data_IF_489609517738
#
_entry.id   IF_489609517738
#
_cell.length_a   1.000
_cell.length_b   1.000
_cell.length_c   1.000
_cell.angle_alpha   90.00
_cell.angle_beta   90.00
_cell.angle_gamma   90.00
#
_symmetry.space_group_name_H-M   'P 1'
#
loop_
_entity.id
_entity.type
_entity.pdbx_description
1 polymer ?
#
# COMPACT_ATOMS: atom_id res chain seq x y z
N UNK A 1 -15.04 -8.74 -60.65
CA UNK A 1 -16.92 -8.75 -59.46
C UNK A 1 -16.33 -9.54 -58.18
N UNK A 2 -15.82 -10.41 -58.38
CA UNK A 2 -15.49 -11.49 -56.98
C UNK A 2 -14.41 -10.89 -55.92
N UNK A 3 -13.39 -10.24 -56.36
CA UNK A 3 -12.90 -9.40 -55.17
C UNK A 3 -13.44 -8.33 -54.40
N UNK A 4 -14.50 -7.85 -54.78
CA UNK A 4 -15.20 -6.36 -54.21
C UNK A 4 -16.57 -6.95 -53.14
N UNK A 5 -16.83 -8.75 -53.72
CA UNK A 5 -17.61 -9.38 -52.66
C UNK A 5 -17.11 -9.62 -51.06
N UNK A 6 -15.86 -9.90 -51.48
CA UNK A 6 -14.98 -10.73 -50.12
C UNK A 6 -14.75 -9.16 -49.30
N UNK A 7 -14.18 -8.66 -49.49
CA UNK A 7 -14.17 -7.43 -49.02
C UNK A 7 -15.20 -6.63 -48.68
N UNK A 8 -16.57 -6.69 -48.24
CA UNK A 8 -17.46 -6.42 -48.01
C UNK A 8 -17.80 -7.44 -46.91
N UNK A 9 -18.10 -8.64 -47.12
CA UNK A 9 -18.01 -10.10 -45.92
C UNK A 9 -17.01 -9.59 -45.27
N UNK A 10 -15.69 -9.37 -45.31
CA UNK A 10 -14.79 -8.97 -44.48
C UNK A 10 -15.10 -8.21 -43.21
N UNK A 11 -15.95 -6.72 -44.10
CA UNK A 11 -15.80 -5.46 -42.98
C UNK A 11 -16.83 -5.82 -42.56
N UNK A 12 -17.60 -6.72 -42.59
CA UNK A 12 -19.42 -6.68 -42.27
C UNK A 12 -18.92 -7.64 -40.83
N UNK A 13 -18.13 -8.60 -40.74
CA UNK A 13 -17.94 -9.73 -39.90
C UNK A 13 -16.49 -8.59 -38.70
N UNK A 14 -15.59 -7.89 -39.01
CA UNK A 14 -15.44 -6.80 -38.17
C UNK A 14 -16.29 -6.23 -37.28
N UNK A 15 -17.36 -5.86 -37.85
CA UNK A 15 -17.68 -4.59 -37.20
C UNK A 15 -19.03 -5.58 -36.10
N UNK A 16 -19.65 -6.67 -36.77
CA UNK A 16 -20.08 -7.91 -35.31
C UNK A 16 -19.61 -8.21 -34.48
N UNK A 17 -18.29 -8.78 -34.73
CA UNK A 17 -17.28 -9.21 -33.68
C UNK A 17 -16.97 -7.95 -32.65
N UNK A 18 -17.14 -6.41 -32.95
CA UNK A 18 -16.98 -5.72 -32.16
C UNK A 18 -18.05 -5.11 -31.26
N UNK A 19 -19.26 -5.27 -32.08
CA UNK A 19 -20.61 -4.52 -31.22
C UNK A 19 -20.60 -5.96 -30.36
N UNK A 20 -20.49 -7.14 -30.55
CA UNK A 20 -20.65 -8.60 -29.47
C UNK A 20 -19.80 -8.44 -28.69
N UNK A 21 -18.71 -7.78 -28.74
CA UNK A 21 -17.86 -7.88 -27.70
C UNK A 21 -18.24 -6.81 -26.64
N UNK A 22 -18.97 -6.06 -27.00
CA UNK A 22 -20.05 -4.57 -26.07
C UNK A 22 -20.71 -4.99 -25.40
N UNK A 23 -21.80 -5.60 -25.84
CA UNK A 23 -22.87 -6.47 -25.01
C UNK A 23 -22.73 -7.61 -24.79
N UNK A 24 -21.66 -7.99 -24.69
CA UNK A 24 -21.29 -9.19 -23.30
C UNK A 24 -20.60 -8.55 -22.11
N UNK A 25 -20.16 -7.11 -22.09
CA UNK A 25 -20.09 -7.12 -20.81
C UNK A 25 -21.16 -6.83 -20.05
N UNK A 26 -20.79 -7.87 -18.88
CA UNK A 26 -22.16 -7.74 -17.86
C UNK A 26 -21.95 -6.68 -17.40
N UNK A 27 -22.27 -5.76 -16.91
CA UNK A 27 -22.88 -4.88 -15.60
C UNK A 27 -22.16 -5.17 -14.51
N UNK A 28 -20.89 -5.33 -14.45
CA UNK A 28 -20.36 -5.22 -13.12
C UNK A 28 -21.41 -4.75 -12.06
N UNK A 29 -22.17 -5.64 -11.06
CA UNK A 29 -22.81 -4.30 -10.49
C UNK A 29 -21.74 -3.42 -9.76
N UNK A 30 -22.38 -2.29 -10.16
CA UNK A 30 -21.28 -0.87 -9.53
C UNK A 30 -21.25 -1.37 -7.79
N UNK A 31 -19.96 -1.86 -7.53
CA UNK A 31 -20.22 -1.76 -5.86
C UNK A 31 -21.24 -0.37 -5.28
N UNK A 32 -22.23 -0.75 -4.28
CA UNK A 32 -22.73 0.20 -4.25
C UNK A 32 -22.46 0.82 -3.11
N UNK A 33 -22.15 2.64 -4.02
CA UNK A 33 -21.59 3.82 -3.16
C UNK A 33 -21.62 3.75 -1.47
N UNK A 34 -23.02 3.14 -1.08
CA UNK A 34 -23.51 3.35 0.34
C UNK A 34 -23.13 2.06 0.95
N UNK A 35 -22.37 0.83 0.52
CA UNK A 35 -21.73 -0.15 1.11
C UNK A 35 -20.80 0.67 1.23
N UNK A 36 -19.73 0.81 0.28
CA UNK A 36 -18.24 1.81 0.06
C UNK A 36 -17.92 2.94 1.44
N UNK A 37 -19.22 3.76 1.46
CA UNK A 37 -19.07 4.41 2.81
C UNK A 37 -19.60 4.23 4.19
N UNK A 38 -19.56 3.33 4.77
CA UNK A 38 -19.43 2.59 5.58
C UNK A 38 -18.31 1.59 6.66
N UNK A 39 -17.74 1.44 5.88
CA UNK A 39 -16.14 0.74 6.46
C UNK A 39 -14.81 1.56 6.55
N UNK A 40 -14.51 2.03 7.72
CA UNK A 40 -13.13 2.47 7.91
C UNK A 40 -12.05 1.88 7.06
N UNK A 41 -11.18 2.98 6.66
CA UNK A 41 -10.40 2.47 6.16
C UNK A 41 -8.90 2.39 6.59
N UNK A 42 -8.30 0.66 6.73
CA UNK A 42 -7.15 0.72 7.15
C UNK A 42 -5.98 1.83 7.12
N UNK A 43 -5.04 1.85 8.54
CA UNK A 43 -4.22 2.83 8.68
C UNK A 43 -3.51 2.06 8.04
N UNK A 44 -2.62 3.63 7.23
CA UNK A 44 -1.54 2.91 6.25
C UNK A 44 -0.37 4.19 6.22
N UNK A 45 0.85 4.24 6.56
CA UNK A 45 1.89 4.54 6.63
C UNK A 45 3.02 4.13 5.42
N UNK A 46 2.99 5.47 4.88
CA UNK A 46 3.56 5.18 3.30
C UNK A 46 4.96 5.78 3.41
N UNK A 47 6.30 5.42 3.07
CA UNK A 47 7.43 6.27 3.15
C UNK A 47 7.88 6.21 2.07
N UNK A 48 8.43 7.29 1.45
CA UNK A 48 8.85 7.47 -0.12
C UNK A 48 10.12 8.24 -0.10
N UNK A 49 11.27 7.57 0.47
CA UNK A 49 12.31 9.00 0.65
C UNK A 49 12.16 9.38 1.68
N UNK A 50 12.08 10.90 1.22
CA UNK A 50 12.27 11.70 2.44
C UNK A 50 10.10 11.74 2.76
N UNK A 51 9.91 11.68 2.00
CA UNK A 51 8.21 11.66 1.78
C UNK A 51 7.54 10.83 2.86
N UNK A 52 6.49 11.03 3.51
CA UNK A 52 5.62 9.91 4.29
C UNK A 52 4.73 9.88 4.18
N UNK A 53 3.32 9.52 3.69
CA UNK A 53 1.92 9.83 3.42
C UNK A 53 1.00 9.07 4.68
N UNK A 54 0.69 9.72 5.52
CA UNK A 54 -0.24 8.62 6.31
C UNK A 54 -1.74 8.71 5.97
N UNK A 55 -2.48 7.89 5.81
CA UNK A 55 -3.87 7.69 4.65
C UNK A 55 -4.58 6.45 6.07
N UNK A 56 -5.57 7.04 5.78
CA UNK A 56 -6.81 5.98 6.52
C UNK A 56 -7.77 6.32 7.22
N UNK A 57 -8.59 5.98 8.40
CA UNK A 57 -9.41 6.49 9.31
C UNK A 57 -9.11 5.67 10.53
N UNK A 58 -9.02 6.79 11.66
CA UNK A 58 -8.09 6.56 12.75
C UNK A 58 -9.71 7.27 14.01
N UNK A 59 -10.31 6.75 14.92
CA UNK A 59 -11.08 6.66 15.72
C UNK A 59 -11.12 7.65 16.31
N UNK A 60 -10.11 8.39 16.64
CA UNK A 60 -10.32 9.75 17.15
C UNK A 60 -9.41 10.97 16.68
N UNK A 61 -9.47 12.37 17.20
CA UNK A 61 -8.23 12.89 16.71
C UNK A 61 -6.73 12.95 17.67
N UNK A 62 -7.32 12.36 18.69
CA UNK A 62 -6.12 11.75 19.60
C UNK A 62 -5.26 11.13 19.04
N UNK A 63 -5.63 9.84 18.58
CA UNK A 63 -5.17 8.73 17.85
C UNK A 63 -4.14 9.23 16.47
N UNK A 64 -5.19 10.53 15.83
CA UNK A 64 -4.57 11.52 14.42
C UNK A 64 -2.94 12.03 14.93
N UNK A 65 -3.49 12.68 15.95
CA UNK A 65 -2.15 13.64 16.52
C UNK A 65 -1.12 12.41 16.95
N UNK A 66 -1.70 11.46 17.85
CA UNK A 66 -0.08 10.27 17.97
C UNK A 66 0.39 9.81 17.19
N UNK A 67 -0.34 9.73 16.20
CA UNK A 67 0.71 9.25 14.63
C UNK A 67 1.76 10.38 14.28
N UNK A 68 0.84 11.64 13.84
CA UNK A 68 1.59 12.17 13.08
C UNK A 68 2.45 12.70 14.10
N UNK A 69 2.26 12.94 15.32
CA UNK A 69 3.67 12.64 16.79
C UNK A 69 4.62 12.04 16.34
N UNK A 70 4.20 10.66 16.31
CA UNK A 70 5.33 9.23 16.78
C UNK A 70 6.14 9.56 14.84
N UNK A 71 5.49 10.30 13.41
CA UNK A 71 6.45 10.26 12.47
C UNK A 71 7.37 11.30 12.46
N UNK A 72 6.59 12.51 13.00
CA UNK A 72 7.82 13.65 13.21
C UNK A 72 8.95 13.35 14.03
N UNK A 73 8.56 12.75 15.10
CA UNK A 73 9.66 12.73 16.23
C UNK A 73 10.78 11.53 15.83
N UNK A 74 9.87 10.80 14.53
CA UNK A 74 11.43 9.80 13.98
C UNK A 74 12.15 10.19 13.27
N UNK A 75 11.96 11.19 12.56
CA UNK A 75 13.02 12.13 11.47
C UNK A 75 12.92 13.40 11.27
N UNK A 76 13.98 14.35 11.46
CA UNK A 76 13.82 15.88 11.13
C UNK A 76 13.61 16.19 9.44
N UNK A 77 14.03 15.73 8.96
CA UNK A 77 14.05 15.81 7.68
C UNK A 77 12.62 15.29 6.41
N UNK A 78 11.57 14.62 7.12
CA UNK A 78 10.97 14.31 6.93
C UNK A 78 9.23 15.34 6.33
N UNK A 79 9.07 15.03 5.03
CA UNK A 79 7.57 15.92 4.62
C UNK A 79 6.31 14.54 4.92
N UNK A 80 6.05 15.46 5.71
CA UNK A 80 4.41 14.54 5.71
C UNK A 80 3.27 14.64 5.44
N UNK A 81 2.59 13.99 4.72
CA UNK A 81 1.71 14.52 3.90
C UNK A 81 -0.33 13.79 4.82
N UNK A 82 -0.57 14.02 5.37
CA UNK A 82 -1.48 13.75 6.01
C UNK A 82 -2.73 13.94 5.38
N UNK A 83 -3.50 12.36 5.16
CA UNK A 83 -4.68 11.77 4.54
C UNK A 83 -5.51 11.13 5.91
N UNK A 84 -5.90 11.05 6.81
CA UNK A 84 -5.78 10.62 8.03
C UNK A 84 -7.54 11.41 7.97
N UNK A 85 -8.58 10.07 7.67
CA UNK A 85 -9.82 10.81 8.43
C UNK A 85 -10.59 10.60 9.99
N UNK A 86 -11.44 11.07 10.33
CA UNK A 86 -11.41 10.75 11.51
C UNK A 86 -12.77 9.66 11.62
N UNK A 87 -13.02 9.02 12.11
CA UNK A 87 -14.36 8.19 11.88
C UNK A 87 -14.47 7.42 13.41
N UNK A 88 -15.62 7.56 14.06
CA UNK A 88 -15.29 7.13 15.33
C UNK A 88 -15.37 5.29 15.12
N UNK A 89 -16.20 4.96 14.18
CA UNK A 89 -16.38 3.34 14.02
C UNK A 89 -15.26 2.57 13.54
N UNK A 90 -13.71 3.72 13.16
CA UNK A 90 -12.54 2.96 12.54
C UNK A 90 -11.85 2.14 13.79
N UNK A 91 -11.25 1.04 13.99
CA UNK A 91 -11.06 -0.11 15.34
C UNK A 91 -9.83 0.96 15.98
N UNK A 92 -9.64 1.10 17.11
CA UNK A 92 -8.98 1.34 18.17
C UNK A 92 -7.24 0.56 17.67
N UNK A 93 -6.46 1.29 17.38
CA UNK A 93 -5.08 0.34 16.96
C UNK A 93 -4.00 1.12 18.37
N UNK A 94 -3.28 0.33 18.58
CA UNK A 94 -2.28 0.43 19.56
C UNK A 94 -0.88 1.36 18.62
N UNK A 95 -1.01 3.13 18.91
CA UNK A 95 -0.22 3.43 17.83
C UNK A 95 1.65 3.63 18.30
N UNK A 96 1.87 3.18 19.84
CA UNK A 96 3.03 3.35 20.53
C UNK A 96 4.06 2.90 19.52
N UNK A 97 4.11 1.76 18.90
CA UNK A 97 5.51 0.90 18.39
C UNK A 97 5.51 1.70 16.93
N UNK A 98 4.89 2.60 16.66
CA UNK A 98 4.68 3.54 15.40
C UNK A 98 5.87 3.75 15.39
N UNK A 99 6.51 4.34 16.30
CA UNK A 99 8.14 5.51 16.36
C UNK A 99 9.27 4.46 16.07
N UNK A 100 9.29 3.57 16.86
CA UNK A 100 10.26 2.61 17.08
C UNK A 100 10.55 1.75 15.43
N UNK A 101 9.42 1.47 15.45
CA UNK A 101 9.07 0.40 13.69
C UNK A 101 9.64 1.41 12.72
N UNK A 102 9.06 2.76 13.08
CA UNK A 102 9.34 3.19 11.74
C UNK A 102 10.87 3.91 12.10
N UNK A 103 11.48 4.12 12.39
CA UNK A 103 12.83 4.47 13.12
C UNK A 103 14.06 3.45 12.83
N UNK A 104 13.35 2.36 13.23
CA UNK A 104 14.27 1.13 12.99
C UNK A 104 13.91 0.82 11.13
N UNK A 105 12.89 1.33 10.49
CA UNK A 105 12.84 1.15 9.10
C UNK A 105 13.44 2.82 8.38
N UNK A 106 13.97 3.29 8.68
CA UNK A 106 15.12 4.30 8.25
C UNK A 106 15.78 4.33 7.18
N UNK A 107 16.35 3.23 6.96
CA UNK A 107 17.06 2.80 5.81
C UNK A 107 16.73 2.45 4.79
N UNK A 108 14.95 2.06 4.92
CA UNK A 108 14.15 1.73 4.00
C UNK A 108 13.62 2.77 2.79
N UNK A 109 13.86 3.13 2.10
CA UNK A 109 13.24 4.46 0.72
C UNK A 109 11.78 3.90 0.94
N UNK A 110 11.33 2.99 0.62
CA UNK A 110 9.80 2.37 -0.17
C UNK A 110 8.87 1.21 1.21
N UNK A 111 9.41 1.78 2.64
CA UNK A 111 9.01 1.09 3.61
C UNK A 111 7.31 1.33 3.65
N UNK A 112 6.21 0.59 4.02
CA UNK A 112 5.15 0.65 4.11
C UNK A 112 4.61 0.11 5.53
N UNK A 113 3.87 0.49 6.34
CA UNK A 113 3.20 0.02 7.42
C UNK A 113 1.41 -0.11 7.05
N UNK A 114 1.25 -0.98 7.49
CA UNK A 114 -0.25 -1.19 7.29
C UNK A 114 -1.20 -1.75 8.29
N UNK A 115 -2.16 -1.01 8.85
CA UNK A 115 -3.16 -1.57 10.31
C UNK A 115 -4.28 -2.46 9.51
N UNK A 116 -4.70 -3.60 9.87
CA UNK A 116 -5.95 -4.22 9.74
C UNK A 116 -5.97 -4.50 10.70
N UNK A 117 -7.14 -4.05 11.61
CA UNK A 117 -7.67 -4.39 12.61
C UNK A 117 -6.46 -4.58 13.94
N UNK A 118 -6.52 -5.48 14.48
CA UNK A 118 -5.22 -6.33 15.30
C UNK A 118 -4.25 -6.36 14.96
N UNK A 119 -4.07 -6.73 13.36
CA UNK A 119 -2.54 -6.99 12.70
C UNK A 119 -1.99 -5.90 12.05
N UNK A 120 -0.75 -6.05 12.08
CA UNK A 120 0.28 -4.83 11.53
C UNK A 120 0.99 -5.42 10.23
N UNK A 121 0.83 -5.11 9.23
CA UNK A 121 1.48 -5.77 7.62
C UNK A 121 2.83 -4.49 7.56
N UNK A 122 4.54 -5.10 7.34
CA UNK A 122 5.32 -4.22 7.24
C UNK A 122 5.22 -4.75 5.68
N UNK A 123 5.89 -3.56 4.72
CA UNK A 123 6.27 -4.24 3.47
C UNK A 123 7.50 -3.17 3.09
N UNK A 124 8.57 -3.15 2.16
CA UNK A 124 9.05 -2.35 1.46
C UNK A 124 10.60 -2.92 0.97
N UNK A 125 11.53 -2.89 0.38
CA UNK A 125 13.20 -3.10 0.24
C UNK A 125 14.31 -2.85 0.98
N UNK A 126 14.29 -4.03 1.72
CA UNK A 126 15.56 -3.57 2.91
C UNK A 126 16.68 -4.15 1.80
N UNK A 127 17.71 -3.44 1.99
CA UNK A 127 19.18 -3.72 1.29
C UNK A 127 19.85 -4.50 2.06
N UNK A 128 19.32 -5.14 3.09
CA UNK A 128 20.59 -6.38 3.55
C UNK A 128 19.26 -7.00 4.72
N UNK A 129 19.51 -8.47 4.88
CA UNK A 129 18.07 -9.17 5.36
C UNK A 129 18.40 -8.60 6.63
N UNK A 130 19.49 -8.03 7.85
CA UNK A 130 19.56 -7.58 9.17
C UNK A 130 18.63 -6.77 9.11
N UNK A 131 18.38 -5.18 8.49
CA UNK A 131 17.43 -4.60 8.13
C UNK A 131 15.92 -4.89 8.48
N UNK A 132 15.74 -5.83 7.59
CA UNK A 132 14.44 -6.44 7.59
C UNK A 132 13.97 -7.06 8.56
N UNK A 133 15.24 -7.97 9.31
CA UNK A 133 14.68 -8.49 10.44
C UNK A 133 15.00 -7.80 12.05
N UNK A 134 15.73 -6.29 11.96
CA UNK A 134 15.32 -5.24 12.79
C UNK A 134 13.90 -4.34 12.85
N UNK A 135 13.59 -4.23 11.47
CA UNK A 135 12.00 -3.52 11.77
C UNK A 135 10.90 -4.73 11.98
N UNK A 136 10.94 -6.05 11.88
CA UNK A 136 10.14 -7.14 11.94
C UNK A 136 10.51 -7.09 13.60
N UNK A 137 11.86 -6.85 14.28
CA UNK A 137 11.68 -7.02 16.14
C UNK A 137 11.40 -6.26 16.04
N UNK A 138 11.70 -5.25 16.19
CA UNK A 138 11.10 -3.83 16.30
C UNK A 138 9.41 -3.55 16.78
N UNK A 139 8.74 -4.72 14.85
CA UNK A 139 7.19 -4.47 15.42
C UNK A 139 6.85 -5.54 16.17
N UNK A 140 8.09 -7.17 16.25
CA UNK A 140 7.42 -7.46 17.46
C UNK A 140 7.16 -7.50 18.94
N UNK A 141 7.93 -6.40 19.30
CA UNK A 141 8.31 -6.07 20.52
C UNK A 141 7.28 -4.88 20.68
N UNK A 142 6.70 -4.21 19.89
CA UNK A 142 5.65 -3.33 20.07
C UNK A 142 4.08 -4.19 20.21
N UNK A 143 4.02 -4.86 19.35
CA UNK A 143 2.63 -5.75 19.04
C UNK A 143 2.45 -7.56 19.24
N UNK A 144 3.51 -7.84 19.04
CA UNK A 144 3.49 -9.56 19.55
C UNK A 144 3.67 -9.84 18.23
N UNK A 145 4.08 -10.68 17.99
CA UNK A 145 4.34 -11.85 17.24
C UNK A 145 3.43 -12.13 16.26
N UNK A 146 2.38 -12.63 16.88
CA UNK A 146 1.32 -13.17 16.85
C UNK A 146 0.47 -12.15 16.14
N UNK A 147 0.33 -10.88 15.77
CA UNK A 147 0.09 -9.61 14.90
C UNK A 147 1.15 -9.12 13.67
N UNK A 148 2.19 -9.42 13.89
CA UNK A 148 3.08 -8.77 12.73
C UNK A 148 3.32 -9.96 11.79
N UNK A 149 3.32 -9.36 10.27
CA UNK A 149 2.73 -9.73 9.24
C UNK A 149 4.20 -9.27 8.12
N UNK A 150 5.69 -9.89 8.04
CA UNK A 150 6.54 -8.92 7.29
C UNK A 150 7.00 -9.63 6.16
N UNK A 151 6.11 -8.69 5.17
CA UNK A 151 6.27 -8.61 3.97
C UNK A 151 7.37 -7.71 3.02
N UNK A 152 8.62 -7.42 3.51
CA UNK A 152 9.75 -6.53 3.64
C UNK A 152 10.57 -7.43 2.64
N UNK A 153 10.55 -7.28 1.10
CA UNK A 153 12.19 -8.11 0.68
C UNK A 153 12.81 -7.43 0.58
N UNK A 154 14.43 -8.59 0.60
CA UNK A 154 15.31 -8.65 1.18
C UNK A 154 15.77 -7.98 -0.82
N UNK A 155 16.81 -6.66 -1.32
CA UNK A 155 17.17 -6.41 -2.49
C UNK A 155 18.36 -7.51 -2.32
N UNK A 156 18.65 -8.23 -3.96
CA UNK A 156 20.01 -8.82 -3.82
C UNK A 156 21.25 -8.02 -3.79
N UNK A 157 21.73 -7.63 -3.22
CA UNK A 157 23.14 -6.34 -4.30
C UNK A 157 22.80 -7.06 -5.70
N UNK A 158 23.09 -6.05 -6.29
CA UNK A 158 23.07 -5.74 -7.76
C UNK A 158 24.86 -6.42 -7.72
N UNK A 159 24.77 -7.57 -8.11
CA UNK A 159 25.97 -8.55 -8.75
C UNK A 159 26.69 -7.06 -9.39
N UNK A 160 27.57 -6.52 -9.16
CA UNK A 160 28.73 -5.73 -9.77
C UNK A 160 28.83 -6.76 -11.22
N UNK A 161 28.79 -6.28 -12.05
CA UNK A 161 28.87 -7.13 -12.92
C UNK A 161 30.53 -6.40 -13.47
N UNK A 162 31.36 -7.88 -13.29
CA UNK A 162 32.88 -7.23 -13.62
C UNK A 162 32.81 -6.56 -14.62
N UNK A 163 33.85 -5.53 -14.71
CA UNK A 163 33.98 -4.83 -16.04
C UNK A 163 34.92 -5.91 -16.67
N UNK A 164 34.45 -6.19 -17.44
CA UNK A 164 35.35 -6.86 -18.32
C UNK A 164 36.63 -6.36 -19.25
N UNK A 165 38.11 -6.54 -18.77
CA UNK A 165 39.27 -6.63 -19.43
C UNK A 165 38.68 -6.67 -20.96
#
# INVERSE_FOLDING_TARGET
VRARLIATALATALLAAIGYGLLQRAPQPAADPELAAGRPEPVAVIRRGSEVTLAGDVADPAARRALLDAVYGSSEDLTVVDRLGVTPAAPSIDLSGVGPVFEAAAAIDDFTMAFDGATVRLGGTAATAGQATAVQDAAQDAWGRDHVVNDIATGSPRAERPAGD
#
